data_IF_794783581326
#
_entry.id   IF_794783581326
#
_cell.length_a   1.000
_cell.length_b   1.000
_cell.length_c   1.000
_cell.angle_alpha   90.00
_cell.angle_beta   90.00
_cell.angle_gamma   90.00
#
_symmetry.space_group_name_H-M   'P 1'
#
loop_
_entity.id
_entity.type
_entity.pdbx_description
1 polymer ?
#
# COMPACT_ATOMS: atom_id res chain seq x y z
N UNK A 1 -25.99 -10.81 -4.55
CA UNK A 1 -24.38 -11.60 -4.92
C UNK A 1 -24.31 -11.74 -6.54
N UNK A 2 -23.06 -10.43 -6.95
CA UNK A 2 -23.09 -10.16 -8.38
C UNK A 2 -22.39 -10.90 -8.67
N UNK A 3 -22.46 -11.97 -10.04
CA UNK A 3 -21.52 -12.38 -11.06
C UNK A 3 -20.21 -11.63 -10.79
N UNK A 4 -19.86 -11.06 -11.03
CA UNK A 4 -18.54 -10.51 -11.13
C UNK A 4 -17.80 -10.61 -9.46
N UNK A 5 -18.33 -10.94 -8.18
CA UNK A 5 -18.21 -11.52 -7.17
C UNK A 5 -17.46 -13.09 -7.01
N UNK A 6 -18.77 -13.82 -7.57
CA UNK A 6 -18.91 -14.96 -7.62
C UNK A 6 -17.85 -15.39 -8.66
N UNK A 7 -16.94 -14.74 -9.78
CA UNK A 7 -16.24 -15.14 -10.65
C UNK A 7 -15.02 -14.73 -9.75
N UNK A 8 -14.55 -13.66 -9.01
CA UNK A 8 -13.57 -13.22 -8.69
C UNK A 8 -13.62 -14.21 -7.21
N UNK A 9 -14.28 -14.89 -6.89
CA UNK A 9 -14.51 -16.08 -5.33
C UNK A 9 -13.91 -17.64 -6.39
N UNK A 10 -13.98 -17.82 -7.67
CA UNK A 10 -14.02 -18.66 -8.62
C UNK A 10 -12.44 -18.78 -8.75
N UNK A 11 -11.67 -17.31 -8.85
CA UNK A 11 -10.43 -17.05 -9.09
C UNK A 11 -9.38 -17.72 -8.28
N UNK A 12 -9.98 -17.72 -7.29
CA UNK A 12 -8.94 -17.69 -5.96
C UNK A 12 -8.27 -18.71 -6.28
N UNK A 13 -7.22 -18.99 -5.58
CA UNK A 13 -6.23 -20.37 -5.88
C UNK A 13 -6.80 -21.87 -5.06
N UNK A 14 -7.62 -21.46 -4.69
CA UNK A 14 -8.83 -22.20 -3.28
C UNK A 14 -9.38 -23.69 -4.49
N UNK A 15 -9.39 -23.17 -6.03
CA UNK A 15 -10.25 -24.30 -6.81
C UNK A 15 -9.40 -24.68 -7.61
N UNK A 16 -9.34 -26.06 -8.65
CA UNK A 16 -8.47 -26.51 -9.28
C UNK A 16 -8.11 -25.74 -10.73
N UNK A 17 -6.96 -25.76 -11.16
CA UNK A 17 -6.36 -24.64 -12.33
C UNK A 17 -7.36 -24.49 -13.22
N UNK A 18 -8.18 -25.31 -13.54
CA UNK A 18 -9.05 -24.84 -14.72
C UNK A 18 -10.07 -23.73 -14.32
N UNK A 19 -10.69 -24.03 -13.11
CA UNK A 19 -11.91 -23.20 -12.64
C UNK A 19 -11.45 -22.00 -12.36
N UNK A 20 -10.19 -21.60 -12.19
CA UNK A 20 -9.37 -20.43 -11.94
C UNK A 20 -9.19 -19.48 -12.61
N UNK A 21 -8.63 -20.00 -14.17
CA UNK A 21 -8.63 -19.77 -15.15
C UNK A 21 -10.42 -19.49 -16.00
N UNK A 22 -11.33 -19.83 -15.76
CA UNK A 22 -12.84 -19.35 -16.40
C UNK A 22 -13.11 -18.29 -14.88
N UNK A 23 -12.33 -18.13 -13.84
CA UNK A 23 -13.14 -17.27 -13.00
C UNK A 23 -12.27 -16.07 -13.36
N UNK A 24 -11.10 -15.93 -13.64
CA UNK A 24 -10.29 -14.89 -14.39
C UNK A 24 -10.95 -14.31 -15.58
N UNK A 25 -11.56 -14.96 -16.44
CA UNK A 25 -11.83 -14.85 -17.67
C UNK A 25 -13.41 -14.33 -17.76
N UNK A 26 -13.96 -14.81 -16.73
CA UNK A 26 -15.48 -14.16 -16.09
C UNK A 26 -15.20 -12.35 -15.68
N UNK A 27 -14.58 -12.86 -14.77
CA UNK A 27 -13.99 -11.14 -14.09
C UNK A 27 -13.79 -10.26 -15.14
N UNK A 28 -12.80 -10.52 -16.19
CA UNK A 28 -12.11 -9.86 -17.39
C UNK A 28 -13.48 -9.62 -17.66
N UNK A 29 -14.80 -10.50 -18.35
CA UNK A 29 -15.58 -10.00 -19.36
C UNK A 29 -16.90 -9.35 -18.35
N UNK A 30 -17.05 -9.56 -17.18
CA UNK A 30 -17.52 -8.91 -15.84
C UNK A 30 -16.91 -7.04 -16.29
N UNK A 31 -16.06 -6.78 -16.33
CA UNK A 31 -15.31 -5.47 -16.21
C UNK A 31 -15.66 -4.76 -17.54
N UNK A 32 -15.40 -5.55 -18.91
CA UNK A 32 -15.48 -4.73 -19.95
C UNK A 32 -17.03 -4.76 -20.23
N UNK A 33 -18.12 -5.70 -19.92
CA UNK A 33 -19.61 -5.34 -19.72
C UNK A 33 -19.54 -3.75 -18.56
N UNK A 34 -18.86 -3.70 -17.52
CA UNK A 34 -19.53 -2.18 -16.89
C UNK A 34 -18.81 -1.34 -17.68
N UNK A 35 -17.62 -0.99 -18.60
CA UNK A 35 -16.91 -0.12 -19.15
C UNK A 35 -17.87 0.15 -20.43
N UNK A 36 -18.76 -0.49 -20.79
CA UNK A 36 -20.10 -0.83 -21.76
C UNK A 36 -20.76 -0.08 -21.68
N UNK A 37 -21.47 -0.88 -20.36
CA UNK A 37 -22.91 0.09 -19.80
C UNK A 37 -22.10 1.67 -19.51
N UNK A 38 -21.18 2.38 -18.89
CA UNK A 38 -20.91 2.99 -18.84
C UNK A 38 -20.42 4.13 -20.38
N UNK A 39 -19.99 3.24 -20.88
CA UNK A 39 -20.34 4.22 -22.47
C UNK A 39 -21.16 4.57 -23.05
N UNK A 40 -22.21 3.29 -22.70
CA UNK A 40 -23.79 3.39 -23.03
C UNK A 40 -24.85 4.82 -22.53
N UNK A 41 -24.38 4.57 -21.00
CA UNK A 41 -24.86 5.72 -20.37
C UNK A 41 -24.75 7.33 -20.71
N UNK A 42 -23.44 7.05 -20.89
CA UNK A 42 -22.62 8.87 -21.43
C UNK A 42 -22.62 8.91 -22.64
N UNK A 43 -23.21 8.21 -23.64
CA UNK A 43 -23.66 8.49 -25.03
C UNK A 43 -25.19 9.41 -25.10
N UNK A 44 -26.07 9.37 -23.84
CA UNK A 44 -27.02 10.31 -23.39
C UNK A 44 -26.84 11.64 -22.52
N UNK A 45 -25.61 12.02 -22.88
CA UNK A 45 -24.75 12.74 -21.96
C UNK A 45 -24.26 13.97 -22.95
N UNK A 46 -24.41 15.77 -22.44
CA UNK A 46 -23.66 16.15 -23.19
C UNK A 46 -22.89 16.92 -21.71
N UNK A 47 -21.17 17.33 -22.69
CA UNK A 47 -19.80 17.99 -21.77
C UNK A 47 -20.31 18.63 -20.75
N UNK A 48 -19.78 18.63 -19.32
CA UNK A 48 -20.02 18.89 -18.58
C UNK A 48 -21.34 19.50 -17.35
N UNK A 49 -22.34 18.56 -18.05
CA UNK A 49 -23.48 18.34 -17.06
C UNK A 49 -23.24 17.39 -15.82
N UNK A 50 -24.20 17.26 -15.19
CA UNK A 50 -23.89 16.91 -13.75
C UNK A 50 -23.74 15.05 -13.56
N UNK A 51 -22.80 15.18 -12.94
CA UNK A 51 -22.01 14.00 -12.86
C UNK A 51 -23.47 12.26 -12.92
N UNK A 52 -23.61 11.76 -13.56
CA UNK A 52 -24.09 10.26 -12.96
C UNK A 52 -23.44 9.25 -12.43
N UNK A 53 -24.23 8.82 -10.84
CA UNK A 53 -23.77 8.11 -9.86
C UNK A 53 -24.71 6.91 -9.83
N UNK A 54 -24.51 6.00 -9.41
CA UNK A 54 -25.05 4.73 -9.23
C UNK A 54 -24.08 3.85 -8.39
N UNK A 55 -25.22 2.65 -6.80
CA UNK A 55 -24.40 1.95 -6.23
C UNK A 55 -25.36 0.71 -6.33
N UNK A 56 -25.23 -0.25 -6.60
CA UNK A 56 -25.52 -1.52 -7.08
C UNK A 56 -24.58 -2.48 -5.50
N UNK A 57 -25.34 -2.79 -4.41
CA UNK A 57 -24.56 -3.93 -3.47
C UNK A 57 -22.95 -3.18 -3.37
N UNK A 58 -22.56 -3.93 -3.84
CA UNK A 58 -20.35 -4.02 -3.61
C UNK A 58 -19.35 -2.94 -4.63
N UNK A 59 -20.74 -2.40 -5.90
CA UNK A 59 -20.31 -2.07 -6.73
C UNK A 59 -20.45 -0.50 -6.34
N UNK A 60 -20.04 0.68 -6.54
CA UNK A 60 -20.62 1.93 -7.13
C UNK A 60 -19.61 2.52 -8.09
N UNK A 61 -20.20 3.13 -9.21
CA UNK A 61 -19.76 3.97 -10.26
C UNK A 61 -20.18 5.54 -10.30
N UNK A 62 -19.45 6.23 -10.88
CA UNK A 62 -19.81 7.08 -10.75
C UNK A 62 -18.89 7.44 -12.75
N UNK A 63 -19.97 8.63 -13.44
CA UNK A 63 -20.13 9.09 -15.24
C UNK A 63 -19.61 9.95 -14.69
N UNK A 64 -18.83 11.06 -15.74
CA UNK A 64 -19.18 12.23 -16.47
C UNK A 64 -18.19 12.85 -17.66
N UNK A 65 -19.39 13.44 -18.23
CA UNK A 65 -18.46 14.16 -19.69
C UNK A 65 -17.93 15.30 -19.31
N UNK A 66 -16.32 15.39 -19.69
CA UNK A 66 -16.10 16.85 -19.15
C UNK A 66 -15.33 17.29 -20.50
N UNK A 67 -15.43 18.60 -20.86
CA UNK A 67 -14.96 19.56 -21.57
C UNK A 67 -13.33 19.48 -20.91
N UNK A 68 -11.96 19.48 -22.28
CA UNK A 68 -10.94 19.75 -21.63
C UNK A 68 -10.33 20.65 -20.19
N UNK A 69 -10.82 21.90 -20.56
CA UNK A 69 -10.34 22.78 -19.49
C UNK A 69 -11.17 22.43 -18.02
N UNK A 70 -12.35 21.63 -17.78
CA UNK A 70 -12.85 20.79 -16.82
C UNK A 70 -11.63 19.67 -15.89
N UNK A 71 -11.19 19.53 -16.88
CA UNK A 71 -10.20 18.25 -16.23
C UNK A 71 -9.02 18.85 -15.27
N UNK A 72 -8.84 19.96 -15.56
CA UNK A 72 -7.64 20.72 -14.75
C UNK A 72 -8.39 20.63 -13.26
N UNK A 73 -7.69 20.01 -12.30
CA UNK A 73 -8.16 19.84 -11.12
C UNK A 73 -9.49 19.07 -10.61
N UNK A 74 -10.14 18.48 -11.50
CA UNK A 74 -11.05 17.59 -11.29
C UNK A 74 -10.80 16.36 -9.89
N UNK A 75 -12.00 16.68 -9.61
CA UNK A 75 -12.22 15.50 -8.22
C UNK A 75 -13.38 14.82 -8.63
N UNK A 76 -13.06 13.16 -8.44
CA UNK A 76 -14.30 11.97 -8.74
C UNK A 76 -14.11 11.40 -7.64
N UNK A 77 -15.40 10.76 -7.14
CA UNK A 77 -15.25 10.01 -6.49
C UNK A 77 -16.74 9.18 -6.65
N UNK A 78 -16.30 7.61 -6.27
CA UNK A 78 -16.76 6.75 -6.42
C UNK A 78 -16.98 5.68 -5.31
N UNK A 79 -18.00 5.23 -4.54
CA UNK A 79 -17.92 4.51 -3.14
C UNK A 79 -17.38 5.68 -2.11
N UNK A 80 -16.02 5.04 -1.28
CA UNK A 80 -14.81 5.58 -0.27
C UNK A 80 -13.93 6.35 -1.32
N UNK A 81 -14.06 5.76 -2.26
CA UNK A 81 -12.75 6.17 -2.92
C UNK A 81 -12.70 7.49 -3.85
N UNK A 82 -11.60 8.49 -4.11
CA UNK A 82 -11.77 9.24 -4.39
C UNK A 82 -10.30 9.74 -5.40
N UNK A 83 -10.33 10.14 -6.86
CA UNK A 83 -9.75 10.72 -7.64
C UNK A 83 -9.51 12.14 -7.61
N UNK A 84 -7.93 12.88 -7.49
CA UNK A 84 -8.27 14.11 -7.53
C UNK A 84 -6.79 14.15 -8.45
N UNK A 85 -7.60 14.80 -10.43
CA UNK A 85 -6.38 14.74 -10.97
C UNK A 85 -5.49 15.88 -10.57
N UNK A 86 -4.52 16.44 -11.20
CA UNK A 86 -3.86 17.22 -11.14
C UNK A 86 -4.20 18.81 -11.71
N UNK A 87 -3.71 19.91 -11.47
CA UNK A 87 -4.75 21.23 -11.30
C UNK A 87 -3.59 21.24 -12.49
N UNK A 88 -2.63 21.50 -12.75
CA UNK A 88 -1.69 22.09 -13.97
C UNK A 88 -1.19 21.40 -14.88
N UNK A 89 -2.66 20.50 -15.45
CA UNK A 89 -2.43 19.61 -16.66
C UNK A 89 -2.83 20.24 -17.80
N UNK A 90 -1.53 20.31 -18.18
CA UNK A 90 -1.23 20.18 -19.78
C UNK A 90 -0.96 18.29 -19.42
N UNK A 91 -2.61 17.92 -19.60
CA UNK A 91 -2.64 16.68 -19.74
C UNK A 91 -1.95 16.00 -20.95
N UNK A 92 -0.60 15.94 -21.41
CA UNK A 92 0.10 15.37 -22.15
C UNK A 92 -0.13 14.15 -22.84
N UNK A 93 -1.65 13.63 -22.87
CA UNK A 93 -2.72 12.67 -23.40
C UNK A 93 -2.40 12.97 -24.80
N UNK A 94 -1.38 11.88 -25.25
CA UNK A 94 -1.64 11.67 -26.57
C UNK A 94 -3.12 11.15 -27.07
N UNK A 95 -3.59 11.89 -27.80
CA UNK A 95 -5.27 11.58 -27.93
C UNK A 95 -5.87 12.81 -27.70
N UNK A 96 -5.55 13.87 -26.64
CA UNK A 96 -6.39 15.31 -26.41
C UNK A 96 -6.71 15.69 -27.58
N UNK A 97 -5.71 16.07 -28.44
CA UNK A 97 -6.10 17.08 -29.66
C UNK A 97 -6.52 16.82 -31.17
N UNK A 98 -7.30 15.74 -30.79
CA UNK A 98 -8.25 15.17 -31.65
C UNK A 98 -10.03 14.73 -30.70
N UNK A 99 -9.86 15.25 -29.59
CA UNK A 99 -11.38 14.73 -28.84
C UNK A 99 -11.57 16.37 -28.54
N UNK A 100 -12.74 16.62 -28.58
CA UNK A 100 -13.65 17.44 -27.66
C UNK A 100 -14.37 17.44 -26.40
N UNK A 101 -14.33 16.43 -25.81
CA UNK A 101 -14.68 15.77 -24.57
C UNK A 101 -14.04 15.19 -23.98
N UNK A 102 -13.61 14.74 -22.32
CA UNK A 102 -13.33 13.24 -21.91
C UNK A 102 -14.44 12.52 -21.61
N UNK A 103 -15.14 11.09 -21.95
CA UNK A 103 -15.66 10.56 -20.96
C UNK A 103 -14.83 10.01 -19.51
N UNK A 104 -14.92 10.14 -18.65
CA UNK A 104 -14.69 10.04 -17.37
C UNK A 104 -15.54 9.15 -16.46
N UNK A 105 -14.96 7.55 -16.00
CA UNK A 105 -15.68 6.53 -15.60
C UNK A 105 -15.08 6.30 -14.48
N UNK A 106 -15.15 6.19 -13.23
CA UNK A 106 -15.00 5.83 -11.86
C UNK A 106 -15.81 4.65 -11.75
N UNK A 107 -14.58 3.77 -10.96
CA UNK A 107 -15.45 2.32 -10.57
C UNK A 107 -14.68 1.88 -8.93
N UNK A 108 -15.41 1.74 -7.94
CA UNK A 108 -15.57 1.81 -6.71
C UNK A 108 -15.83 -0.18 -6.51
N UNK A 109 -14.88 -0.72 -6.21
CA UNK A 109 -15.49 -2.24 -5.41
C UNK A 109 -15.10 -2.35 -4.31
N UNK A 110 -16.11 -2.48 -3.54
CA UNK A 110 -16.09 -2.69 -1.69
C UNK A 110 -14.86 -3.94 -1.37
N UNK A 111 -15.09 -4.83 -2.74
CA UNK A 111 -14.11 -6.27 -2.66
C UNK A 111 -12.85 -6.53 -3.44
N UNK A 112 -12.25 -7.39 -3.39
CA UNK A 112 -10.74 -6.99 -4.38
C UNK A 112 -11.12 -7.99 -5.83
N UNK A 113 -11.45 -7.79 -6.59
CA UNK A 113 -12.33 -8.84 -7.89
C UNK A 113 -10.83 -9.58 -8.59
N UNK A 114 -9.21 -8.93 -7.85
CA UNK A 114 -8.40 -9.56 -8.62
C UNK A 114 -7.67 -10.83 -7.83
N UNK A 115 -8.56 -11.61 -7.19
CA UNK A 115 -8.25 -12.45 -5.61
C UNK A 115 -7.12 -13.52 -6.75
N UNK A 116 -6.81 -13.86 -8.00
CA UNK A 116 -5.55 -14.97 -8.11
C UNK A 116 -4.39 -13.88 -7.89
N UNK A 117 -4.11 -13.39 -7.52
CA UNK A 117 -2.99 -11.91 -7.27
C UNK A 117 -2.19 -12.53 -6.06
N UNK A 118 -0.76 -13.25 -5.89
CA UNK A 118 0.15 -13.50 -4.71
C UNK A 118 -0.56 -12.73 -3.82
N UNK A 119 -0.14 -11.16 -4.00
CA UNK A 119 -0.55 -10.07 -2.98
C UNK A 119 -1.93 -9.65 -2.92
N UNK A 120 -2.79 -9.91 -3.29
CA UNK A 120 -4.41 -10.32 -2.86
C UNK A 120 -4.96 -9.72 -1.30
N UNK A 121 -4.08 -10.86 -0.55
CA UNK A 121 -4.46 -9.72 1.25
C UNK A 121 -3.98 -8.37 1.66
N UNK A 122 -2.94 -8.57 0.96
CA UNK A 122 -2.61 -6.99 1.41
C UNK A 122 -3.15 -5.40 0.94
N UNK A 123 -4.35 -5.96 0.09
CA UNK A 123 -5.70 -5.00 -0.36
C UNK A 123 -6.23 -4.79 0.33
N UNK A 124 -6.15 -4.02 1.68
CA UNK A 124 -6.64 -3.66 3.02
C UNK A 124 -7.23 -2.23 2.69
N UNK A 125 -7.87 -2.32 1.56
CA UNK A 125 -9.34 -0.91 1.06
C UNK A 125 -10.44 -1.29 -0.19
N UNK A 126 -10.71 -0.48 -0.59
CA UNK A 126 -11.86 -0.50 -1.53
C UNK A 126 -10.49 -0.26 -3.20
N UNK A 127 -11.04 -1.25 -3.77
CA UNK A 127 -10.52 -1.33 -5.22
C UNK A 127 -11.40 -0.14 -6.27
N UNK A 128 -10.73 0.61 -6.71
CA UNK A 128 -10.89 1.80 -7.49
C UNK A 128 -10.10 1.94 -8.93
N UNK A 129 -11.01 2.10 -9.91
CA UNK A 129 -10.55 2.51 -11.27
C UNK A 129 -11.17 3.72 -11.56
N UNK A 130 -10.33 4.38 -12.41
CA UNK A 130 -10.18 5.56 -13.04
C UNK A 130 -10.16 5.11 -14.93
N UNK A 131 -11.29 5.55 -15.93
CA UNK A 131 -11.07 5.77 -16.99
C UNK A 131 -11.55 6.61 -17.83
N UNK A 132 -10.63 7.60 -18.33
CA UNK A 132 -10.96 8.63 -19.02
C UNK A 132 -10.73 7.50 -20.51
N UNK A 133 -11.81 8.16 -21.32
CA UNK A 133 -11.99 7.95 -23.02
C UNK A 133 -11.97 8.98 -23.64
N UNK A 134 -11.85 9.11 -24.88
CA UNK A 134 -11.94 10.07 -26.00
C UNK A 134 -13.67 9.95 -26.72
N UNK A 135 -13.99 10.63 -27.59
CA UNK A 135 -15.33 10.84 -28.23
C UNK A 135 -15.72 9.26 -28.98
N UNK A 136 -14.28 8.49 -29.32
CA UNK A 136 -14.23 7.29 -29.80
C UNK A 136 -14.57 5.77 -28.69
N UNK A 137 -14.71 6.37 -27.68
CA UNK A 137 -14.59 5.91 -25.98
C UNK A 137 -13.45 4.71 -26.28
N UNK A 138 -12.30 5.23 -26.41
CA UNK A 138 -10.69 4.48 -26.48
C UNK A 138 -10.10 5.13 -25.44
N UNK A 139 -9.44 4.28 -24.66
CA UNK A 139 -8.85 4.51 -23.14
C UNK A 139 -7.92 5.95 -23.72
N UNK A 140 -7.58 6.49 -22.85
CA UNK A 140 -6.91 7.80 -22.80
C UNK A 140 -5.48 7.37 -22.11
N UNK A 141 -4.26 6.87 -22.85
CA UNK A 141 -3.49 6.83 -21.85
C UNK A 141 -2.57 8.15 -21.44
N UNK A 142 -2.52 7.86 -20.39
CA UNK A 142 -1.73 8.72 -18.95
C UNK A 142 -0.38 8.75 -18.58
N UNK A 143 0.43 9.93 -19.33
CA UNK A 143 1.83 9.64 -18.33
C UNK A 143 2.64 10.98 -18.54
N UNK A 144 3.44 10.92 -18.50
CA UNK A 144 4.69 12.17 -18.54
C UNK A 144 3.71 13.43 -17.61
N UNK A 145 3.20 13.03 -16.23
CA UNK A 145 2.51 13.93 -15.71
C UNK A 145 3.87 15.24 -14.71
N UNK A 146 3.48 16.14 -14.70
CA UNK A 146 4.50 16.70 -13.82
C UNK A 146 4.02 17.23 -12.18
N UNK A 147 2.95 16.49 -12.20
CA UNK A 147 1.99 16.55 -10.79
C UNK A 147 1.21 15.36 -10.57
N UNK A 148 1.17 14.13 -9.62
CA UNK A 148 1.29 13.40 -9.36
C UNK A 148 -0.24 13.42 -9.23
N UNK A 149 -0.92 12.37 -9.91
CA UNK A 149 -2.76 11.71 -9.47
C UNK A 149 -3.00 11.52 -8.08
N UNK A 150 -3.72 12.43 -7.09
CA UNK A 150 -4.03 12.11 -6.24
C UNK A 150 -4.86 11.24 -5.59
N UNK A 151 -4.73 9.86 -5.08
CA UNK A 151 -5.62 8.49 -4.90
C UNK A 151 -5.65 8.51 -3.61
N UNK A 152 -7.27 8.48 -2.74
CA UNK A 152 -7.09 8.60 -1.42
C UNK A 152 -8.82 7.31 -1.45
N UNK A 153 -8.12 6.34 -0.78
CA UNK A 153 -9.34 5.48 -0.32
C UNK A 153 -9.15 5.09 1.41
N UNK A 154 -9.97 4.63 1.68
CA UNK A 154 -9.71 4.46 3.47
C UNK A 154 -9.14 2.79 3.57
N UNK A 155 -8.46 3.20 4.23
CA UNK A 155 -8.20 1.54 4.89
C UNK A 155 -9.54 0.93 5.69
N UNK A 156 -9.77 -0.41 4.84
CA UNK A 156 -10.75 -1.38 5.52
C UNK A 156 -9.96 -1.57 7.04
N UNK A 157 -10.56 -1.42 8.30
CA UNK A 157 -10.08 -1.62 9.34
C UNK A 157 -9.65 -2.97 9.40
N UNK A 158 -8.05 -3.28 9.33
CA UNK A 158 -8.18 -4.71 9.78
C UNK A 158 -7.84 -4.58 10.75
N UNK A 159 -8.41 -5.66 11.61
CA UNK A 159 -8.95 -6.30 13.08
C UNK A 159 -6.38 -6.26 13.10
N UNK A 160 -5.89 -5.68 13.66
CA UNK A 160 -4.24 -5.91 13.75
C UNK A 160 -4.77 -6.53 15.03
N UNK A 161 -5.02 -7.81 15.14
CA UNK A 161 -5.05 -8.93 16.36
C UNK A 161 -3.85 -8.10 16.86
N UNK A 162 -3.91 -7.47 17.99
CA UNK A 162 -3.12 -6.83 18.60
C UNK A 162 -1.84 -7.78 19.04
N UNK A 163 -0.50 -7.88 17.92
CA UNK A 163 0.41 -8.91 18.52
C UNK A 163 0.70 -8.83 19.83
N UNK A 164 0.87 -9.90 20.32
CA UNK A 164 0.64 -10.16 22.14
C UNK A 164 2.01 -9.39 22.67
N UNK A 165 1.57 -8.27 23.42
CA UNK A 165 2.18 -7.25 24.14
C UNK A 165 3.34 -8.36 24.64
N UNK A 166 4.41 -8.12 24.20
CA UNK A 166 5.93 -9.26 24.55
C UNK A 166 6.18 -8.18 25.35
N UNK A 167 6.40 -8.86 26.35
CA UNK A 167 7.45 -7.52 28.07
C UNK A 167 8.91 -8.48 27.68
N UNK A 168 10.19 -8.08 27.31
CA UNK A 168 11.30 -8.14 26.82
C UNK A 168 12.60 -8.16 27.88
N UNK A 169 12.61 -7.77 29.00
CA UNK A 169 13.49 -7.94 29.82
C UNK A 169 13.53 -9.01 31.12
N UNK A 170 15.06 -9.22 31.41
CA UNK A 170 15.38 -10.06 32.43
C UNK A 170 16.61 -9.85 32.46
N UNK A 171 17.06 -9.29 34.12
CA UNK A 171 18.66 -9.17 34.40
C UNK A 171 19.83 -8.96 33.47
N UNK A 172 20.18 -9.92 33.08
CA UNK A 172 21.06 -9.96 32.57
C UNK A 172 22.08 -9.30 31.00
N UNK A 173 22.74 -8.87 30.77
CA UNK A 173 22.85 -7.80 28.95
C UNK A 173 22.70 -8.74 28.12
N UNK A 174 22.28 -9.62 28.10
CA UNK A 174 22.14 -10.76 26.21
C UNK A 174 20.94 -10.15 25.90
N UNK A 175 21.35 -10.53 24.57
CA UNK A 175 20.62 -9.97 23.09
C UNK A 175 19.28 -10.60 23.43
N UNK A 176 18.12 -9.82 23.48
CA UNK A 176 16.78 -10.87 23.46
C UNK A 176 16.16 -10.60 21.82
N UNK A 177 15.74 -11.74 21.58
CA UNK A 177 15.11 -11.28 19.95
C UNK A 177 13.55 -11.81 19.55
N UNK A 178 13.65 -11.11 19.18
CA UNK A 178 11.77 -11.43 18.52
C UNK A 178 12.54 -11.56 16.98
N UNK A 179 10.78 -12.64 17.06
CA UNK A 179 11.02 -12.69 15.07
C UNK A 179 9.81 -12.48 14.42
N UNK A 180 10.45 -11.93 13.32
CA UNK A 180 9.17 -11.38 12.47
C UNK A 180 9.03 -12.10 11.68
N UNK A 181 7.80 -12.27 10.84
CA UNK A 181 8.28 -13.21 9.85
C UNK A 181 7.01 -12.17 8.75
N UNK A 182 8.01 -12.11 7.56
CA UNK A 182 7.38 -11.43 6.83
C UNK A 182 7.36 -11.82 5.41
N UNK A 183 5.95 -12.01 4.98
CA UNK A 183 4.60 -12.47 3.62
C UNK A 183 5.07 -12.20 2.55
N UNK A 184 5.61 -10.89 2.19
CA UNK A 184 5.83 -10.34 0.87
C UNK A 184 7.19 -9.86 0.51
N UNK A 185 7.37 -10.03 0.05
CA UNK A 185 8.67 -9.07 -0.92
C UNK A 185 8.76 -7.44 -0.55
N UNK A 186 9.47 -6.74 -0.47
CA UNK A 186 8.86 -5.24 -0.31
C UNK A 186 8.47 -4.70 0.35
N UNK A 187 8.31 -5.35 1.99
CA UNK A 187 7.15 -4.94 2.59
C UNK A 187 8.15 -3.77 3.90
N UNK A 188 7.27 -2.69 4.31
CA UNK A 188 7.86 -1.99 4.95
C UNK A 188 7.29 -2.19 6.65
N UNK A 189 8.17 -2.78 7.41
CA UNK A 189 8.24 -2.38 8.64
C UNK A 189 8.07 -1.60 9.88
N UNK A 190 6.91 -1.13 10.12
CA UNK A 190 7.33 0.18 11.26
C UNK A 190 7.33 -0.90 12.71
N UNK A 191 8.08 -0.30 12.99
CA UNK A 191 8.89 -0.79 14.77
C UNK A 191 8.58 0.13 15.07
N UNK A 192 7.60 0.17 16.34
CA UNK A 192 7.30 1.20 17.48
C UNK A 192 8.18 0.61 18.78
N UNK A 193 9.18 0.95 19.21
CA UNK A 193 10.19 -0.01 20.61
C UNK A 193 10.27 1.54 21.27
N UNK A 194 9.31 1.25 22.82
CA UNK A 194 9.20 2.31 23.23
C UNK A 194 9.77 1.34 24.87
N UNK A 195 10.70 2.10 25.40
CA UNK A 195 11.15 1.64 26.80
C UNK A 195 10.12 2.73 27.58
N UNK A 196 10.14 1.59 28.56
CA UNK A 196 8.90 2.25 29.71
C UNK A 196 9.48 3.16 31.03
N UNK A 197 10.80 2.63 31.41
CA UNK A 197 11.59 3.77 32.05
C UNK A 197 12.34 4.57 31.20
N UNK A 198 12.27 5.86 31.53
CA UNK A 198 13.27 6.79 30.44
C UNK A 198 14.53 6.59 30.83
N UNK A 199 15.04 6.18 31.87
CA UNK A 199 16.77 5.68 32.01
C UNK A 199 17.43 4.63 31.17
N UNK A 200 16.54 4.36 30.43
CA UNK A 200 16.78 2.61 29.89
C UNK A 200 16.79 3.13 28.31
N UNK A 201 18.36 2.63 27.86
CA UNK A 201 19.03 3.15 26.73
C UNK A 201 19.18 1.82 25.82
N UNK A 202 18.85 1.51 24.11
CA UNK A 202 18.60 0.19 23.82
C UNK A 202 19.80 0.63 22.23
N UNK A 203 20.14 -0.79 22.16
CA UNK A 203 20.31 -0.96 21.39
C UNK A 203 19.69 -1.66 20.46
N UNK A 204 19.55 -1.76 19.39
CA UNK A 204 18.55 -2.31 18.72
C UNK A 204 19.35 -3.03 17.55
N UNK A 205 19.55 -4.36 16.60
CA UNK A 205 19.91 -4.96 15.70
C UNK A 205 18.38 -5.59 14.98
N UNK A 206 18.88 -5.70 13.67
CA UNK A 206 18.13 -6.33 12.74
C UNK A 206 18.81 -7.04 11.89
N UNK A 207 18.05 -8.51 11.68
CA UNK A 207 18.64 -9.76 10.39
C UNK A 207 18.21 -9.98 9.60
N UNK A 208 18.20 -10.13 8.45
CA UNK A 208 17.06 -11.39 7.77
C UNK A 208 17.92 -12.74 7.84
N UNK A 209 17.24 -13.96 7.87
CA UNK A 209 17.14 -15.46 8.31
C UNK A 209 17.92 -16.14 9.63
N UNK A 210 18.68 -14.87 10.13
CA UNK A 210 19.81 -15.23 11.38
C UNK A 210 19.50 -14.12 12.25
N UNK A 211 19.28 -14.80 13.81
CA UNK A 211 19.77 -13.73 14.41
C UNK A 211 20.98 -13.01 14.60
N UNK A 212 20.44 -11.18 14.65
CA UNK A 212 21.48 -10.51 15.28
C UNK A 212 22.81 -10.96 15.83
N UNK A 213 24.25 -10.21 15.92
CA UNK A 213 24.76 -9.83 16.86
C UNK A 213 25.27 -8.59 16.81
N UNK A 214 26.15 -8.26 17.67
CA UNK A 214 26.87 -6.72 17.79
C UNK A 214 28.36 -6.56 16.94
N UNK A 215 28.04 -7.84 16.54
CA UNK A 215 29.19 -7.83 15.28
C UNK A 215 28.66 -7.87 13.96
N UNK A 216 27.28 -8.62 13.46
CA UNK A 216 26.87 -9.18 12.18
C UNK A 216 25.28 -8.88 12.48
N UNK A 217 24.96 -7.54 11.42
CA UNK A 217 23.92 -7.43 11.45
C UNK A 217 23.80 -6.22 10.04
N UNK A 218 22.21 -6.74 9.71
CA UNK A 218 22.38 -5.89 8.25
C UNK A 218 21.56 -4.61 9.02
N UNK A 219 21.18 -4.19 9.95
CA UNK A 219 20.64 -2.99 11.09
C UNK A 219 20.78 -2.73 12.14
N UNK A 220 21.48 -1.21 12.51
CA UNK A 220 20.90 -0.55 13.44
C UNK A 220 20.61 0.30 14.17
N UNK A 221 19.88 0.54 15.37
CA UNK A 221 19.67 1.49 16.04
C UNK A 221 19.67 1.94 17.39
N UNK A 222 19.79 3.13 17.78
CA UNK A 222 19.86 3.28 19.37
C UNK A 222 18.53 4.36 19.46
N UNK A 223 18.02 3.75 20.83
CA UNK A 223 16.43 4.25 21.51
C UNK A 223 16.91 4.39 23.01
N UNK A 224 16.24 6.12 22.66
CA UNK A 224 15.95 6.44 24.61
C UNK A 224 14.54 7.13 24.34
N UNK A 225 14.59 7.58 25.50
CA UNK A 225 12.82 8.87 26.22
C UNK A 225 12.91 9.45 25.01
N UNK A 226 13.96 10.30 24.21
CA UNK A 226 13.54 11.82 23.82
C UNK A 226 14.29 10.93 22.58
N UNK A 227 14.97 10.18 21.73
CA UNK A 227 15.60 10.60 20.89
C UNK A 227 15.60 8.79 20.85
N UNK A 228 15.44 8.73 19.06
CA UNK A 228 16.05 7.01 18.28
C UNK A 228 16.61 7.96 17.26
N UNK A 229 17.85 7.18 16.83
CA UNK A 229 18.86 7.26 15.92
C UNK A 229 19.02 5.99 14.82
N UNK A 230 18.77 6.28 14.34
CA UNK A 230 19.09 4.42 13.06
C UNK A 230 20.22 4.68 12.17
N UNK A 231 20.69 4.05 11.95
CA UNK A 231 22.32 4.12 10.93
C UNK A 231 21.78 3.00 9.92
N UNK A 232 22.03 3.15 8.43
CA UNK A 232 21.58 2.55 7.81
C UNK A 232 22.87 3.02 7.01
N UNK A 233 23.34 1.90 6.61
CA UNK A 233 24.21 1.47 5.14
C UNK A 233 24.09 1.51 3.92
N UNK A 234 24.53 2.50 3.90
CA UNK A 234 23.83 3.65 2.63
C UNK A 234 24.30 2.60 1.54
N UNK A 235 23.37 2.27 0.07
CA UNK A 235 23.24 1.44 -0.75
C UNK A 235 24.34 2.10 -2.21
N UNK A 236 24.45 3.27 -1.65
CA UNK A 236 25.37 3.97 -2.85
C UNK A 236 26.62 4.25 -2.16
N UNK A 237 27.73 3.63 -1.59
CA UNK A 237 28.85 3.89 -0.84
C UNK A 237 29.36 2.78 0.48
N UNK A 238 29.99 2.11 0.19
CA UNK A 238 30.02 0.87 1.08
C UNK A 238 31.08 1.23 2.86
N UNK A 239 31.32 2.60 2.60
CA UNK A 239 31.91 3.33 3.29
C UNK A 239 31.55 4.60 4.22
N UNK A 240 30.05 4.74 4.32
CA UNK A 240 29.80 6.14 5.58
C UNK A 240 28.27 5.57 5.36
N UNK A 241 28.29 5.01 6.53
CA UNK A 241 26.72 4.69 7.29
C UNK A 241 25.89 6.52 7.49
N UNK A 242 24.29 6.39 6.99
CA UNK A 242 23.73 7.54 7.06
C UNK A 242 22.99 7.48 8.70
N UNK A 243 23.49 8.09 9.42
CA UNK A 243 22.68 8.23 10.78
C UNK A 243 21.36 8.93 10.73
N UNK A 244 20.56 8.43 10.48
CA UNK A 244 18.94 9.50 11.08
C UNK A 244 18.40 9.52 12.17
N UNK A 245 18.41 10.72 12.87
CA UNK A 245 17.75 10.66 14.55
C UNK A 245 16.70 11.46 14.53
N UNK A 246 15.50 10.72 14.72
CA UNK A 246 14.37 11.38 15.10
C UNK A 246 14.33 12.01 16.86
N UNK A 247 13.98 13.06 17.15
CA UNK A 247 14.06 14.06 18.67
C UNK A 247 12.12 13.45 18.88
N UNK A 248 11.37 12.73 17.86
CA UNK A 248 10.26 12.66 18.32
C UNK A 248 10.37 10.99 18.85
N UNK A 249 10.05 10.39 20.40
CA UNK A 249 10.58 8.99 20.51
C UNK A 249 9.40 7.93 20.40
N UNK A 250 7.64 8.65 19.28
CA UNK A 250 6.82 7.54 19.09
C UNK A 250 7.16 7.60 17.62
N UNK A 251 8.26 8.28 16.84
CA UNK A 251 8.29 7.78 15.67
C UNK A 251 9.08 6.47 15.34
N UNK A 252 7.78 5.63 14.67
CA UNK A 252 8.07 4.27 14.42
C UNK A 252 10.11 4.11 13.48
N UNK A 253 10.52 3.07 13.61
CA UNK A 253 11.45 2.95 12.61
C UNK A 253 11.12 2.20 11.44
N UNK A 254 11.72 2.33 10.66
CA UNK A 254 10.92 2.26 9.15
C UNK A 254 11.85 1.25 8.79
N UNK A 255 11.71 0.06 8.56
CA UNK A 255 12.79 -1.16 7.37
C UNK A 255 12.21 -1.19 6.12
N UNK A 256 12.60 -1.27 5.08
CA UNK A 256 12.53 -1.87 4.36
C UNK A 256 12.72 -3.14 4.34
N UNK A 257 11.68 -4.69 4.35
CA UNK A 257 12.04 -5.84 4.44
C UNK A 257 12.18 -6.59 2.35
N UNK A 258 12.82 -6.13 1.89
CA UNK A 258 13.11 -6.27 0.58
C UNK A 258 12.75 -7.94 0.47
N UNK A 259 13.31 -8.83 0.76
CA UNK A 259 12.82 -10.15 1.02
C UNK A 259 11.91 -11.11 1.45
N UNK A 260 10.93 -11.86 1.68
CA UNK A 260 10.06 -12.44 1.97
C UNK A 260 10.66 -13.45 3.11
N UNK A 261 10.54 -13.06 4.22
CA UNK A 261 11.23 -14.34 5.35
C UNK A 261 10.94 -14.00 6.91
N UNK A 262 12.08 -14.88 7.06
CA UNK A 262 11.98 -14.04 8.94
C UNK A 262 13.38 -13.33 8.85
N UNK A 263 12.73 -12.11 9.75
CA UNK A 263 13.72 -11.23 9.99
C UNK A 263 13.71 -11.67 12.01
N UNK A 264 14.67 -11.67 12.72
CA UNK A 264 15.03 -11.10 13.93
C UNK A 264 15.63 -10.23 14.51
N UNK A 265 14.79 -9.47 15.16
CA UNK A 265 14.98 -8.18 15.62
C UNK A 265 15.74 -8.77 16.96
N UNK A 266 17.38 -8.23 17.60
CA UNK A 266 17.45 -7.82 18.86
C UNK A 266 17.97 -7.00 19.24
N UNK A 267 17.64 -7.05 20.58
CA UNK A 267 17.62 -5.63 21.90
C UNK A 267 18.54 -6.09 22.82
N UNK A 268 19.09 -5.16 23.02
CA UNK A 268 20.37 -4.95 24.08
C UNK A 268 20.27 -3.77 24.79
N UNK A 269 20.30 -3.32 26.34
CA UNK A 269 20.49 -2.42 27.04
C UNK A 269 21.82 -1.81 26.87
N UNK A 270 22.33 -0.64 26.80
CA UNK A 270 23.20 0.37 26.87
C UNK A 270 24.16 0.07 27.98
N UNK A 271 23.06 0.31 29.46
CA UNK A 271 23.21 0.78 30.51
C UNK A 271 23.79 -0.24 31.46
N UNK A 272 24.37 -1.99 31.05
CA UNK A 272 24.14 -2.95 31.53
C UNK A 272 25.05 -3.48 32.87
N UNK A 273 25.65 -1.88 33.67
CA UNK A 273 26.42 -1.61 34.59
C UNK A 273 25.30 -1.84 35.82
N UNK A 274 24.11 -1.46 35.48
CA UNK A 274 23.16 -1.17 36.61
C UNK A 274 22.07 -2.71 36.69
N UNK A 275 21.64 -2.77 37.94
CA UNK A 275 21.23 -4.11 38.31
C UNK A 275 20.01 -4.04 37.78
N UNK A 276 19.18 -4.04 36.69
CA UNK A 276 17.60 -3.82 35.93
C UNK A 276 17.04 -4.38 37.04
N UNK A 277 16.33 -3.77 37.41
CA UNK A 277 14.51 -4.63 38.39
C UNK A 277 13.43 -5.05 37.36
N UNK A 278 12.62 -6.19 37.84
CA UNK A 278 11.41 -6.18 36.87
C UNK A 278 10.86 -5.54 36.24
N UNK A 279 10.79 -3.68 36.62
CA UNK A 279 10.15 -2.85 36.08
C UNK A 279 10.66 -2.40 34.88
N UNK A 280 11.88 -2.91 34.38
CA UNK A 280 12.25 -2.25 33.08
C UNK A 280 12.09 -2.41 32.03
N UNK A 281 10.70 -2.43 31.79
CA UNK A 281 9.99 -3.56 30.23
C UNK A 281 10.21 -2.97 29.28
N UNK A 282 10.57 -3.19 28.14
CA UNK A 282 9.96 -3.01 26.73
C UNK A 282 8.88 -3.53 25.92
N UNK A 283 8.42 -2.23 25.70
CA UNK A 283 7.33 -3.38 24.24
C UNK A 283 7.89 -2.90 22.95
N UNK A 284 7.36 -3.96 22.38
CA UNK A 284 7.94 -3.55 20.67
C UNK A 284 6.52 -4.29 20.38
N UNK A 285 6.29 -3.17 18.80
CA UNK A 285 5.32 -3.82 18.23
C UNK A 285 5.93 -3.98 16.90
N UNK A 286 6.11 -5.07 16.10
CA UNK A 286 5.94 -4.46 14.70
C UNK A 286 4.64 -4.68 13.39
N UNK A 287 4.64 -3.36 13.09
CA UNK A 287 3.68 -3.13 12.27
C UNK A 287 3.91 -3.05 10.60
N UNK A 288 3.59 -4.60 9.93
CA UNK A 288 3.42 -4.59 8.74
C UNK A 288 2.56 -2.85 7.74
N UNK A 289 3.29 -1.78 7.17
CA UNK A 289 2.89 -1.02 6.24
C UNK A 289 2.77 -1.48 4.88
N UNK A 290 1.87 -1.30 3.86
CA UNK A 290 1.66 -1.68 2.55
C UNK A 290 2.48 -0.51 1.93
N UNK A 291 3.81 -0.82 1.59
CA UNK A 291 4.86 0.24 0.66
C UNK A 291 3.45 0.40 -0.44
N UNK A 292 3.44 1.58 -0.80
CA UNK A 292 2.81 1.67 -2.21
C UNK A 292 3.85 1.86 -2.85
N UNK A 293 4.27 0.95 -3.52
CA UNK A 293 4.63 1.23 -4.83
C UNK A 293 3.99 1.69 -5.40
N UNK A 294 3.79 3.52 -6.06
CA UNK A 294 3.25 4.00 -7.05
C UNK A 294 4.10 3.98 -8.45
N UNK A 295 4.78 3.13 -9.06
CA UNK A 295 4.40 2.98 -10.06
C UNK A 295 3.54 2.73 -10.57
N UNK A 296 3.85 3.67 -11.51
CA UNK A 296 2.62 4.14 -12.55
C UNK A 296 2.75 2.84 -14.07
N UNK A 297 1.99 2.25 -14.76
CA UNK A 297 1.90 1.65 -15.64
C UNK A 297 1.97 -0.05 -15.03
N UNK A 298 0.65 -0.56 -15.03
CA UNK A 298 0.25 -1.49 -14.75
C UNK A 298 -0.37 -2.31 -16.41
N UNK A 299 0.71 -2.31 -17.54
CA UNK A 299 -0.05 -2.88 -18.44
C UNK A 299 -1.19 -3.91 -18.41
N UNK A 300 -2.26 -3.54 -18.85
CA UNK A 300 -3.04 -4.74 -19.44
C UNK A 300 -2.08 -5.84 -19.97
N UNK A 301 -1.86 -7.32 -19.46
CA UNK A 301 -1.17 -7.92 -20.36
C UNK A 301 -1.90 -7.77 -22.12
N UNK A 302 -0.84 -7.58 -22.89
CA UNK A 302 -1.59 -8.05 -24.19
C UNK A 302 -1.43 -9.25 -24.36
N UNK A 303 -2.15 -9.84 -25.50
CA UNK A 303 -3.08 -10.99 -25.96
C UNK A 303 -1.39 -11.83 -26.53
N UNK A 304 -1.20 -13.14 -25.97
CA UNK A 304 -0.68 -14.21 -27.13
C UNK A 304 -2.44 -15.02 -26.81
#
# INVERSE_FOLDING_TARGET
NSVLKAAAVIASENFKSSFQQLGKLLVKISMKTLEKVADSVLALTVPDERTISFTAGQLSMTLGRYSLHRLSGLKIKAGKGRFILPSKSQLLLSGINKTSFVNVQMLSFSFNPYTWDTTKERVGSDVITLHLKNNDSELIKVSNLTEGIVIVTPLKLQKISASEKSWYFTKNDNLRFHEINVKYENNLLMLEIEPQDPTVHLFVYMRFGQRPTTQNYDFNATISHDKKCVWMISANNKSEGQTVCSLNPHAPIQVLAERPGKYFLGLKNYNATVNLSHKDLVWVEAKEALLRRSQGSTTLPTPD
#
